data_IF_760656679458
#
_entry.id   IF_760656679458
#
_cell.length_a   1.000
_cell.length_b   1.000
_cell.length_c   1.000
_cell.angle_alpha   90.00
_cell.angle_beta   90.00
_cell.angle_gamma   90.00
#
_symmetry.space_group_name_H-M   'P 1'
#
loop_
_entity.id
_entity.type
_entity.pdbx_description
1 polymer ?
#
# COMPACT_ATOMS: atom_id res chain seq x y z
N UNK A 1 70.60 29.52 -81.80
CA UNK A 1 69.36 29.04 -82.36
C UNK A 1 68.75 28.14 -80.78
N UNK A 2 67.99 29.19 -80.02
CA UNK A 2 66.16 29.17 -80.21
C UNK A 2 65.82 27.67 -80.00
N UNK A 3 64.70 27.29 -78.79
CA UNK A 3 63.94 28.20 -78.36
C UNK A 3 63.38 27.49 -76.94
N UNK A 4 63.89 28.03 -76.17
CA UNK A 4 61.93 28.63 -75.08
C UNK A 4 61.41 27.39 -74.95
N UNK A 5 60.99 27.19 -73.85
CA UNK A 5 59.98 26.96 -72.83
C UNK A 5 59.56 25.82 -71.92
N UNK A 6 60.16 26.59 -71.12
CA UNK A 6 60.28 25.41 -69.71
C UNK A 6 58.83 25.47 -69.02
N UNK A 7 57.80 24.90 -69.86
CA UNK A 7 56.43 25.10 -68.71
C UNK A 7 56.34 24.13 -67.83
N UNK A 8 57.10 25.05 -66.30
CA UNK A 8 56.27 23.94 -65.29
C UNK A 8 55.18 23.96 -65.10
N UNK A 9 54.34 23.19 -65.12
CA UNK A 9 52.76 23.01 -64.84
C UNK A 9 52.89 22.52 -62.97
N UNK A 10 52.73 23.81 -62.37
CA UNK A 10 52.39 23.11 -61.50
C UNK A 10 50.75 22.86 -60.76
N UNK A 11 51.12 21.33 -61.49
CA UNK A 11 49.74 20.94 -60.80
C UNK A 11 49.84 20.80 -59.57
N UNK A 12 49.54 22.14 -59.11
CA UNK A 12 48.82 22.30 -57.37
C UNK A 12 47.61 20.99 -57.23
N UNK A 13 48.10 19.68 -56.99
CA UNK A 13 47.38 18.74 -56.52
C UNK A 13 47.15 19.58 -55.30
N UNK A 14 46.23 19.89 -55.05
CA UNK A 14 45.21 20.18 -53.83
C UNK A 14 44.73 18.52 -52.61
N UNK A 15 45.98 18.61 -52.38
CA UNK A 15 44.88 17.27 -51.67
C UNK A 15 43.85 17.37 -50.85
N UNK A 16 42.61 17.21 -51.35
CA UNK A 16 41.64 17.06 -50.47
C UNK A 16 41.64 16.66 -49.09
N UNK A 17 42.51 17.12 -48.26
CA UNK A 17 42.08 16.89 -46.88
C UNK A 17 40.80 16.22 -46.93
N UNK A 18 40.24 14.43 -47.08
CA UNK A 18 39.01 13.75 -46.80
C UNK A 18 38.28 14.59 -45.49
N UNK A 19 37.75 15.51 -45.20
CA UNK A 19 37.20 15.99 -43.86
C UNK A 19 36.52 15.04 -43.40
N UNK A 20 36.94 14.69 -42.33
CA UNK A 20 36.34 13.26 -41.76
C UNK A 20 35.06 13.67 -41.16
N UNK A 21 34.04 12.63 -41.50
CA UNK A 21 33.00 13.02 -41.19
C UNK A 21 32.66 13.27 -39.84
N UNK A 22 31.23 14.25 -39.85
CA UNK A 22 30.94 13.96 -38.73
C UNK A 22 30.03 13.30 -37.86
N UNK A 23 30.07 12.89 -36.67
CA UNK A 23 29.68 11.84 -36.27
C UNK A 23 29.12 12.12 -35.01
N UNK A 24 27.51 11.07 -34.85
CA UNK A 24 27.37 11.01 -33.24
C UNK A 24 27.45 9.75 -32.93
N UNK A 25 28.50 9.62 -31.12
CA UNK A 25 29.09 8.80 -31.27
C UNK A 25 28.33 7.55 -30.32
N UNK A 26 28.18 8.35 -29.34
CA UNK A 26 27.43 7.74 -28.05
C UNK A 26 25.73 8.14 -27.97
N UNK A 27 24.95 6.54 -27.83
CA UNK A 27 23.36 6.85 -28.01
C UNK A 27 23.33 7.84 -26.78
N UNK A 28 21.85 8.52 -26.96
CA UNK A 28 21.25 9.35 -25.91
C UNK A 28 20.43 7.76 -24.72
N UNK A 29 21.15 8.27 -23.37
CA UNK A 29 20.43 7.89 -22.71
C UNK A 29 18.92 7.75 -22.09
N UNK A 30 18.04 7.48 -21.79
CA UNK A 30 16.65 7.96 -21.55
C UNK A 30 17.09 8.45 -20.26
N UNK A 31 15.98 9.34 -20.04
CA UNK A 31 15.84 10.15 -19.12
C UNK A 31 14.44 10.07 -18.57
N UNK A 32 14.48 9.31 -16.82
CA UNK A 32 12.75 9.38 -16.40
C UNK A 32 13.04 10.49 -14.85
N UNK A 33 12.32 11.64 -14.96
CA UNK A 33 12.74 12.58 -14.08
C UNK A 33 11.11 13.31 -13.40
N UNK A 34 10.68 13.40 -12.44
CA UNK A 34 9.22 13.47 -12.07
C UNK A 34 8.70 14.92 -12.48
N UNK A 35 7.53 15.19 -12.13
CA UNK A 35 7.28 16.94 -12.82
C UNK A 35 7.74 17.67 -12.02
N UNK A 36 8.29 18.73 -12.70
CA UNK A 36 8.70 20.09 -12.10
C UNK A 36 10.54 19.71 -11.72
N UNK A 37 11.00 18.82 -11.76
CA UNK A 37 12.05 18.93 -12.19
C UNK A 37 12.89 19.11 -13.31
N UNK A 38 14.42 19.01 -13.36
CA UNK A 38 15.25 19.12 -14.87
C UNK A 38 15.88 18.04 -15.27
N UNK A 39 15.30 17.96 -16.63
CA UNK A 39 16.12 16.85 -17.34
C UNK A 39 17.41 17.27 -18.23
N UNK A 40 18.16 16.04 -18.61
CA UNK A 40 19.41 16.52 -19.13
C UNK A 40 19.77 15.40 -20.18
N UNK A 41 19.52 15.82 -21.16
CA UNK A 41 20.09 15.09 -22.40
C UNK A 41 21.03 15.01 -23.37
N UNK A 42 22.35 14.20 -23.49
CA UNK A 42 23.60 14.27 -23.83
C UNK A 42 23.57 13.69 -24.98
N UNK A 43 24.49 14.39 -26.07
CA UNK A 43 24.46 14.56 -27.38
C UNK A 43 26.17 14.48 -27.51
N UNK A 44 26.92 13.33 -27.85
CA UNK A 44 28.24 13.16 -28.00
C UNK A 44 28.70 13.12 -29.65
N UNK A 45 29.33 14.43 -30.17
CA UNK A 45 29.80 14.18 -31.32
C UNK A 45 31.05 14.12 -31.52
N UNK A 46 31.79 13.57 -32.71
CA UNK A 46 32.94 14.08 -33.59
C UNK A 46 33.38 13.97 -34.78
N UNK A 47 34.38 15.09 -34.79
CA UNK A 47 34.99 15.59 -36.42
C UNK A 47 33.52 16.94 -36.88
N UNK A 48 33.06 17.24 -36.02
CA UNK A 48 32.14 18.16 -36.14
C UNK A 48 32.73 19.69 -36.44
N UNK A 49 32.59 20.04 -37.54
CA UNK A 49 33.17 21.57 -38.00
C UNK A 49 32.34 22.48 -39.19
N UNK A 50 32.54 23.51 -38.92
CA UNK A 50 32.21 24.37 -39.75
C UNK A 50 32.17 24.35 -41.09
N UNK A 51 30.67 24.50 -41.96
CA UNK A 51 29.45 24.80 -41.44
C UNK A 51 28.41 24.06 -40.28
N UNK A 52 28.63 22.84 -40.33
CA UNK A 52 28.07 21.57 -39.60
C UNK A 52 27.44 21.93 -38.41
N UNK A 53 26.01 21.91 -37.72
CA UNK A 53 25.44 22.59 -36.78
C UNK A 53 24.94 21.31 -36.12
N UNK A 54 25.12 21.22 -34.61
CA UNK A 54 24.12 20.46 -34.18
C UNK A 54 22.95 20.81 -33.78
N UNK A 55 21.59 19.57 -33.95
CA UNK A 55 20.13 20.46 -33.80
C UNK A 55 19.59 19.36 -32.62
N UNK A 56 18.91 20.18 -32.10
CA UNK A 56 18.07 19.42 -30.77
C UNK A 56 16.29 19.62 -31.38
N UNK A 57 16.01 18.49 -31.22
CA UNK A 57 14.27 18.62 -31.92
C UNK A 57 13.34 17.71 -31.42
N UNK A 58 12.38 17.82 -30.95
CA UNK A 58 11.68 17.37 -30.23
C UNK A 58 10.58 16.62 -30.87
N UNK A 59 10.31 15.35 -31.38
CA UNK A 59 9.47 14.46 -32.12
C UNK A 59 8.37 14.23 -31.76
N UNK A 60 8.23 13.82 -30.88
CA UNK A 60 6.42 13.58 -29.96
C UNK A 60 6.21 15.49 -29.37
N UNK A 61 5.31 15.58 -30.03
CA UNK A 61 4.45 16.67 -30.01
C UNK A 61 3.07 16.83 -30.00
N UNK A 62 2.43 17.75 -28.99
CA UNK A 62 1.11 17.79 -29.08
C UNK A 62 -0.03 18.18 -30.02
N UNK A 63 0.72 18.85 -31.34
CA UNK A 63 0.60 19.26 -32.64
C UNK A 63 1.05 17.64 -33.63
N UNK A 64 1.91 16.82 -33.67
CA UNK A 64 2.67 16.09 -34.36
C UNK A 64 3.63 16.39 -35.46
N UNK A 65 3.76 18.20 -35.13
CA UNK A 65 4.61 18.33 -36.01
C UNK A 65 6.28 18.19 -34.90
N UNK A 66 7.30 17.96 -35.41
CA UNK A 66 8.75 18.30 -35.10
C UNK A 66 9.03 19.78 -34.23
N UNK A 67 9.49 19.54 -33.17
CA UNK A 67 9.79 21.16 -32.39
C UNK A 67 11.10 21.49 -32.65
N UNK A 68 11.42 21.95 -33.62
CA UNK A 68 13.13 22.65 -33.20
C UNK A 68 13.63 23.92 -32.23
N UNK A 69 14.28 22.49 -30.99
CA UNK A 69 14.58 23.29 -30.17
C UNK A 69 15.87 24.31 -29.79
N UNK A 70 17.19 24.12 -30.77
CA UNK A 70 18.23 24.47 -30.32
C UNK A 70 18.81 24.58 -31.98
N UNK A 71 19.86 24.99 -32.73
CA UNK A 71 20.85 25.07 -33.26
C UNK A 71 22.30 25.32 -32.57
N UNK A 72 23.16 24.36 -32.22
CA UNK A 72 24.59 24.61 -31.66
C UNK A 72 23.87 24.55 -30.06
N UNK A 73 24.91 25.91 -29.34
CA UNK A 73 24.69 26.41 -28.47
C UNK A 73 23.58 27.70 -28.05
N UNK A 74 22.80 27.97 -29.46
CA UNK A 74 21.22 28.72 -29.80
C UNK A 74 19.97 28.42 -29.83
N UNK A 75 19.32 28.37 -28.52
CA UNK A 75 18.06 27.65 -28.19
C UNK A 75 16.85 28.74 -29.46
N UNK A 76 16.46 28.39 -30.24
CA UNK A 76 15.44 28.83 -30.65
C UNK A 76 13.97 28.65 -30.04
N UNK A 77 13.51 28.48 -29.04
CA UNK A 77 12.10 28.71 -28.82
C UNK A 77 12.32 29.28 -27.17
N UNK A 78 11.95 30.58 -27.19
CA UNK A 78 11.57 31.54 -25.97
C UNK A 78 10.42 31.18 -24.93
N UNK A 79 10.59 30.55 -24.76
CA UNK A 79 9.66 29.91 -23.51
C UNK A 79 10.41 30.17 -22.45
N UNK A 80 9.66 30.67 -21.81
CA UNK A 80 10.27 30.87 -20.23
C UNK A 80 9.08 30.62 -19.11
N UNK A 81 9.79 30.00 -17.96
CA UNK A 81 9.53 29.18 -16.86
C UNK A 81 10.01 30.23 -15.50
N UNK A 82 9.69 30.49 -14.98
CA UNK A 82 9.93 31.37 -13.23
C UNK A 82 11.28 32.14 -13.78
N UNK A 83 10.67 32.86 -14.94
CA UNK A 83 11.97 33.92 -15.58
C UNK A 83 13.56 33.23 -16.06
N UNK A 84 13.37 32.07 -16.37
CA UNK A 84 14.27 31.76 -16.98
C UNK A 84 14.01 30.53 -18.38
N UNK A 85 14.81 30.82 -19.26
CA UNK A 85 14.31 29.52 -20.57
C UNK A 85 14.03 28.56 -20.04
N UNK A 86 13.16 28.15 -20.77
CA UNK A 86 12.84 26.66 -20.31
C UNK A 86 13.84 25.26 -21.10
N UNK A 87 14.19 25.60 -22.26
CA UNK A 87 15.44 24.87 -22.85
C UNK A 87 16.40 25.91 -22.82
N UNK A 88 17.85 25.15 -22.50
CA UNK A 88 19.36 25.22 -22.91
C UNK A 88 20.03 24.53 -23.16
N UNK A 89 20.99 24.77 -23.75
CA UNK A 89 22.28 24.44 -23.82
C UNK A 89 23.77 24.18 -23.98
N UNK A 90 24.40 23.48 -23.27
CA UNK A 90 25.83 23.35 -22.62
C UNK A 90 26.75 22.44 -23.81
N UNK A 91 27.36 23.19 -24.13
CA UNK A 91 28.91 22.49 -24.90
C UNK A 91 29.85 22.15 -24.35
N UNK A 92 30.30 21.10 -23.90
CA UNK A 92 31.49 20.51 -23.13
C UNK A 92 32.21 20.30 -23.73
N UNK A 93 33.87 20.39 -23.79
CA UNK A 93 34.42 19.84 -24.95
C UNK A 93 35.56 19.01 -23.95
N UNK A 94 35.95 17.38 -24.58
CA UNK A 94 36.82 16.29 -24.04
C UNK A 94 37.69 15.87 -25.09
N UNK A 95 39.09 16.10 -25.10
CA UNK A 95 39.72 15.64 -25.88
C UNK A 95 39.32 15.98 -27.60
N UNK A 96 39.12 14.88 -28.57
CA UNK A 96 38.44 14.84 -29.47
C UNK A 96 37.03 14.57 -29.99
N UNK A 97 36.07 14.71 -28.32
CA UNK A 97 35.19 15.06 -28.21
C UNK A 97 34.19 15.89 -27.83
N UNK A 98 33.30 16.52 -28.59
CA UNK A 98 32.41 17.66 -27.79
C UNK A 98 30.77 17.16 -27.97
N UNK A 99 30.58 17.59 -26.45
CA UNK A 99 29.17 16.65 -25.97
C UNK A 99 28.37 18.10 -26.02
N UNK A 100 27.39 17.96 -26.40
CA UNK A 100 25.78 18.98 -26.44
C UNK A 100 24.85 18.44 -25.16
N UNK A 101 25.25 18.91 -24.16
CA UNK A 101 23.68 18.48 -23.06
C UNK A 101 22.56 19.93 -23.29
N UNK A 102 21.45 18.99 -23.68
CA UNK A 102 20.16 19.76 -23.70
C UNK A 102 19.61 20.05 -22.16
N UNK A 103 19.16 20.59 -21.49
CA UNK A 103 18.70 20.98 -20.29
C UNK A 103 17.13 21.57 -20.80
N UNK A 104 16.56 21.17 -19.94
CA UNK A 104 14.69 21.20 -19.84
C UNK A 104 14.08 21.72 -18.66
N UNK A 105 14.00 22.35 -17.86
CA UNK A 105 13.90 23.25 -16.81
C UNK A 105 12.12 22.92 -16.43
N UNK A 106 11.87 22.64 -14.96
CA UNK A 106 10.66 22.67 -14.61
C UNK A 106 9.17 22.04 -15.44
N UNK A 107 9.84 20.74 -15.62
CA UNK A 107 9.02 19.76 -16.28
C UNK A 107 7.70 19.46 -16.21
N UNK A 108 7.04 19.53 -17.61
CA UNK A 108 5.48 19.38 -17.53
C UNK A 108 5.40 17.97 -18.11
N UNK A 109 4.26 17.74 -18.21
CA UNK A 109 3.78 16.51 -18.96
C UNK A 109 3.91 16.89 -20.43
N UNK A 110 3.51 18.02 -21.08
CA UNK A 110 4.08 17.97 -22.41
C UNK A 110 5.53 17.91 -22.70
N UNK A 111 6.21 17.74 -21.67
CA UNK A 111 7.75 17.70 -21.81
C UNK A 111 8.26 15.94 -22.28
N UNK A 112 7.33 15.07 -22.11
CA UNK A 112 7.51 13.99 -22.16
C UNK A 112 7.54 13.58 -23.46
N UNK A 113 8.82 12.40 -24.31
CA UNK A 113 8.49 12.38 -25.17
C UNK A 113 10.04 11.89 -25.97
N UNK A 114 9.97 11.59 -27.47
CA UNK A 114 10.87 11.43 -28.29
C UNK A 114 11.86 12.56 -28.15
N UNK A 115 13.32 13.17 -28.06
CA UNK A 115 14.22 13.85 -28.60
C UNK A 115 14.91 13.05 -29.56
N UNK A 116 15.94 14.06 -30.58
CA UNK A 116 16.53 13.85 -31.46
C UNK A 116 17.84 14.65 -31.86
N UNK A 117 18.92 14.33 -31.57
CA UNK A 117 20.19 15.15 -31.40
C UNK A 117 19.89 14.74 -33.01
N UNK A 118 20.49 15.48 -33.91
CA UNK A 118 20.73 15.43 -35.44
C UNK A 118 22.04 16.36 -36.10
N UNK A 119 22.89 15.77 -37.26
CA UNK A 119 23.44 16.88 -37.23
C UNK A 119 22.87 17.55 -38.71
N UNK A 120 23.09 18.25 -39.03
CA UNK A 120 22.99 19.70 -40.13
C UNK A 120 23.89 20.14 -41.08
N UNK A 121 24.27 19.67 -42.19
CA UNK A 121 25.07 20.69 -43.08
C UNK A 121 24.82 21.46 -44.03
N UNK A 122 24.65 22.80 -44.17
CA UNK A 122 24.30 23.58 -45.00
C UNK A 122 24.97 23.07 -46.22
N UNK A 123 24.07 23.27 -47.25
CA UNK A 123 24.40 22.98 -48.87
C UNK A 123 25.10 21.95 -48.93
N UNK A 124 24.83 20.28 -48.31
CA UNK A 124 24.65 19.19 -48.24
C UNK A 124 23.38 18.97 -48.92
N UNK A 125 23.10 17.86 -49.69
CA UNK A 125 21.90 17.31 -49.89
C UNK A 125 21.83 15.67 -49.19
N UNK A 126 22.04 15.21 -47.70
CA UNK A 126 22.09 14.36 -47.58
C UNK A 126 21.01 13.52 -47.51
N UNK A 127 20.75 12.20 -48.26
CA UNK A 127 19.56 11.04 -48.00
C UNK A 127 18.90 11.12 -46.26
N UNK A 128 19.91 10.79 -45.63
CA UNK A 128 19.94 10.74 -44.14
C UNK A 128 20.90 11.37 -43.37
N UNK A 129 20.40 12.56 -42.42
CA UNK A 129 21.26 13.62 -41.58
C UNK A 129 21.60 12.37 -40.36
N UNK A 130 22.54 12.43 -40.29
CA UNK A 130 23.40 11.63 -38.68
C UNK A 130 22.23 12.07 -37.72
N UNK A 131 22.02 11.05 -37.02
CA UNK A 131 21.20 11.26 -35.81
C UNK A 131 20.78 9.96 -34.76
N UNK A 132 20.85 10.62 -33.25
CA UNK A 132 20.48 9.59 -32.50
C UNK A 132 19.34 10.07 -31.60
N UNK A 133 18.30 9.26 -31.22
CA UNK A 133 16.94 9.19 -30.48
C UNK A 133 17.48 9.18 -29.00
N UNK A 134 16.39 9.90 -28.12
CA UNK A 134 16.46 10.56 -26.94
C UNK A 134 15.15 10.05 -26.15
N UNK A 135 15.01 9.28 -24.91
CA UNK A 135 13.69 9.50 -24.70
C UNK A 135 13.39 10.08 -23.44
N UNK A 136 12.66 11.28 -23.10
CA UNK A 136 11.90 11.47 -22.00
C UNK A 136 10.95 10.98 -21.57
N UNK A 137 11.08 10.00 -20.23
CA UNK A 137 9.56 10.54 -19.60
C UNK A 137 9.83 11.07 -18.00
N UNK A 138 8.30 11.91 -17.96
CA UNK A 138 8.27 12.37 -16.85
C UNK A 138 6.98 11.78 -15.83
N UNK A 139 7.50 11.26 -14.98
CA UNK A 139 6.83 10.63 -13.84
C UNK A 139 6.19 11.63 -12.76
N UNK A 140 4.82 11.40 -12.70
CA UNK A 140 3.65 12.01 -11.75
C UNK A 140 3.30 11.53 -10.50
N UNK A 141 3.25 11.86 -9.59
CA UNK A 141 2.83 10.88 -7.91
C UNK A 141 1.38 11.04 -7.77
N UNK A 142 0.96 9.81 -7.13
CA UNK A 142 -0.13 9.97 -7.16
C UNK A 142 -1.14 10.51 -7.12
N UNK A 143 -2.27 10.49 -7.30
CA UNK A 143 -3.26 11.74 -6.66
C UNK A 143 -4.55 11.24 -6.40
N UNK A 144 -5.29 10.79 -5.32
CA UNK A 144 -6.56 10.35 -5.05
C UNK A 144 -7.84 11.03 -5.17
N UNK A 145 -9.12 11.03 -6.16
CA UNK A 145 -10.13 11.99 -6.14
C UNK A 145 -10.78 11.23 -4.52
N UNK A 146 -11.13 12.67 -4.18
CA UNK A 146 -12.10 12.19 -3.19
C UNK A 146 -13.75 12.33 -3.62
N UNK A 147 -13.81 11.28 -4.31
CA UNK A 147 -15.01 11.16 -5.05
C UNK A 147 -16.22 10.18 -3.93
N UNK A 148 -15.43 9.35 -3.34
CA UNK A 148 -16.45 8.78 -1.67
C UNK A 148 -16.22 9.68 -0.51
N UNK A 149 -17.72 9.04 -0.13
CA UNK A 149 -17.98 9.87 1.66
C UNK A 149 -17.01 9.63 2.30
N UNK A 150 -16.12 10.57 2.93
CA UNK A 150 -15.24 10.34 4.09
C UNK A 150 -15.83 9.48 4.87
N UNK A 151 -16.87 9.76 5.39
CA UNK A 151 -17.81 8.97 5.98
C UNK A 151 -18.85 8.64 5.63
N UNK A 152 -18.73 7.06 6.53
CA UNK A 152 -20.15 6.23 6.11
C UNK A 152 -20.95 5.69 6.91
N UNK A 153 -22.57 5.47 6.99
CA UNK A 153 -22.82 5.24 7.70
C UNK A 153 -23.89 4.30 6.95
N UNK A 154 -23.76 2.70 7.42
CA UNK A 154 -24.66 1.42 7.21
C UNK A 154 -25.38 1.17 8.40
N UNK A 155 -26.74 0.00 7.81
CA UNK A 155 -27.11 -0.43 8.94
C UNK A 155 -26.29 -2.06 8.79
N UNK A 156 -26.24 -2.85 9.98
CA UNK A 156 -25.79 -4.05 10.14
C UNK A 156 -26.40 -5.01 9.24
N UNK A 157 -26.07 -5.99 8.81
CA UNK A 157 -26.34 -7.00 7.53
C UNK A 157 -26.64 -6.14 6.08
N UNK A 158 -26.27 -5.18 5.56
CA UNK A 158 -26.65 -3.96 4.44
C UNK A 158 -25.16 -4.19 3.92
N UNK A 159 -25.17 -4.13 2.61
CA UNK A 159 -24.21 -4.64 1.66
C UNK A 159 -23.52 -2.94 1.23
N UNK A 160 -22.32 -2.39 1.20
CA UNK A 160 -21.24 -1.22 1.03
C UNK A 160 -20.59 -1.70 -0.02
N UNK A 161 -20.17 -0.46 -0.95
CA UNK A 161 -18.95 -0.57 -1.79
C UNK A 161 -18.68 0.81 -1.51
N UNK A 162 -16.87 0.68 -1.08
CA UNK A 162 -15.82 1.22 -1.12
C UNK A 162 -15.20 1.73 -2.49
N UNK A 163 -15.48 3.26 -3.14
CA UNK A 163 -14.43 3.76 -3.84
C UNK A 163 -13.48 4.33 -3.80
N UNK A 164 -12.02 3.98 -5.10
CA UNK A 164 -11.11 5.00 -5.05
C UNK A 164 -10.84 5.19 -6.37
N UNK A 165 -10.32 6.22 -6.65
CA UNK A 165 -10.01 6.62 -8.02
C UNK A 165 -8.66 7.14 -8.00
N UNK A 166 -7.63 7.19 -8.84
CA UNK A 166 -6.10 7.98 -8.25
C UNK A 166 -5.80 7.88 -9.88
N UNK A 167 -5.10 9.13 -9.84
CA UNK A 167 -4.52 9.64 -11.19
C UNK A 167 -3.39 9.20 -10.92
N UNK A 168 -2.22 9.32 -12.05
CA UNK A 168 -0.97 9.34 -11.92
C UNK A 168 -0.38 8.34 -13.09
N UNK A 169 0.59 9.32 -13.16
CA UNK A 169 1.84 8.33 -14.42
C UNK A 169 3.30 7.67 -13.78
N UNK A 170 3.37 6.55 -13.92
CA UNK A 170 2.68 5.50 -14.02
C UNK A 170 1.25 5.44 -14.00
N UNK A 171 -0.02 4.81 -14.15
CA UNK A 171 -0.67 4.51 -13.46
C UNK A 171 -0.55 3.88 -12.08
N UNK A 172 -1.18 4.50 -11.15
CA UNK A 172 -1.04 3.82 -9.99
C UNK A 172 -2.25 2.55 -9.59
N UNK A 173 -1.23 1.44 -8.84
CA UNK A 173 -2.01 0.93 -8.17
C UNK A 173 -2.77 0.88 -7.01
N UNK A 174 -4.02 0.85 -6.82
CA UNK A 174 -4.58 1.31 -5.77
C UNK A 174 -5.06 -0.33 -4.56
N UNK A 175 -4.76 -0.31 -3.27
CA UNK A 175 -5.36 -1.08 -2.41
C UNK A 175 -5.78 -0.61 -1.06
N UNK A 176 -6.73 -1.50 -0.48
CA UNK A 176 -7.69 -1.10 0.61
C UNK A 176 -7.09 -2.03 1.23
N UNK A 177 -7.01 -1.27 2.38
CA UNK A 177 -6.45 -1.99 4.16
C UNK A 177 -7.65 -1.55 5.19
N UNK A 178 -7.58 -1.76 6.23
CA UNK A 178 -7.79 -1.33 7.79
C UNK A 178 -7.39 -0.37 8.39
N UNK A 179 -7.59 0.61 8.72
CA UNK A 179 -6.53 1.53 9.60
C UNK A 179 -5.62 0.48 10.93
N UNK A 180 -7.00 -0.03 11.53
CA UNK A 180 -6.72 -0.89 12.56
C UNK A 180 -5.33 -1.98 12.83
N UNK A 181 -5.22 -2.37 11.12
CA UNK A 181 -4.60 -3.39 10.95
C UNK A 181 -5.15 -5.07 11.12
N UNK A 182 -6.07 -5.01 11.17
CA UNK A 182 -7.26 -6.31 11.19
C UNK A 182 -7.64 -6.41 9.56
N UNK A 183 -7.84 -8.05 9.28
CA UNK A 183 -7.86 -8.26 8.06
C UNK A 183 -9.52 -7.64 7.50
N UNK A 184 -10.03 -7.68 6.79
CA UNK A 184 -10.67 -7.24 5.76
C UNK A 184 -11.90 -7.47 6.12
N UNK A 185 -12.98 -7.37 6.16
CA UNK A 185 -14.60 -7.80 6.19
C UNK A 185 -14.58 -9.33 5.81
N UNK A 186 -14.38 -9.04 4.60
CA UNK A 186 -13.98 -10.11 3.10
C UNK A 186 -13.00 -11.59 3.22
N UNK A 187 -12.22 -11.11 4.63
CA UNK A 187 -10.72 -11.63 4.53
C UNK A 187 -9.68 -11.40 3.69
N UNK A 188 -8.47 -11.28 4.77
CA UNK A 188 -7.19 -11.02 4.18
C UNK A 188 -6.64 -9.90 4.69
N UNK A 189 -5.59 -9.21 3.91
CA UNK A 189 -5.07 -7.67 5.38
C UNK A 189 -5.16 -6.99 4.77
N UNK A 190 -5.65 -6.82 2.71
CA UNK A 190 -5.07 -5.93 1.49
C UNK A 190 -6.26 -6.32 0.59
N UNK A 191 -6.41 -5.62 -0.18
CA UNK A 191 -7.44 -5.59 -1.74
C UNK A 191 -7.38 -4.86 -2.27
N UNK A 192 -6.58 -5.26 -3.62
CA UNK A 192 -6.38 -4.92 -4.64
C UNK A 192 -7.49 -4.57 -5.77
N UNK A 193 -7.55 -3.05 -6.51
CA UNK A 193 -8.59 -2.67 -6.76
C UNK A 193 -8.99 -1.06 -6.26
N UNK A 194 -9.88 -0.70 -7.29
CA UNK A 194 -10.38 1.19 -6.97
C UNK A 194 -11.37 0.66 -6.14
N UNK A 195 -12.27 -0.38 -6.32
CA UNK A 195 -13.57 -1.02 -5.71
C UNK A 195 -13.62 -2.21 -4.63
N UNK A 196 -14.39 -1.92 -3.35
CA UNK A 196 -14.37 -3.14 -2.71
C UNK A 196 -15.31 -3.14 -2.19
N UNK A 197 -16.10 -3.97 -2.54
CA UNK A 197 -17.38 -4.84 -2.00
C UNK A 197 -17.47 -5.30 -0.22
N UNK A 198 -17.95 -4.83 -0.24
CA UNK A 198 -18.30 -5.35 1.61
C UNK A 198 -19.93 -5.71 1.57
N UNK A 199 -20.21 -7.37 2.06
CA UNK A 199 -21.44 -7.84 2.21
C UNK A 199 -22.03 -8.34 3.56
N UNK A 200 -22.98 -7.93 3.71
CA UNK A 200 -23.31 -8.74 5.24
C UNK A 200 -22.69 -7.82 6.11
N UNK A 201 -22.48 -6.26 6.37
CA UNK A 201 -21.67 -5.68 7.52
C UNK A 201 -22.12 -5.70 9.00
N UNK A 202 -21.34 -6.35 9.42
CA UNK A 202 -21.18 -6.33 11.12
C UNK A 202 -20.45 -5.14 11.70
N UNK A 203 -21.22 -5.61 12.79
CA UNK A 203 -21.23 -3.88 13.83
C UNK A 203 -19.46 -4.17 14.21
N UNK A 204 -18.60 -5.40 14.28
CA UNK A 204 -17.05 -5.65 14.19
C UNK A 204 -16.38 -4.81 12.93
N UNK A 205 -17.04 -4.50 11.99
CA UNK A 205 -16.74 -3.86 10.83
C UNK A 205 -16.36 -2.70 10.42
N UNK A 206 -17.21 -1.97 11.62
CA UNK A 206 -16.79 -0.16 11.71
C UNK A 206 -15.28 -0.57 11.96
N UNK A 207 -14.90 1.21 11.61
CA UNK A 207 -13.58 1.65 11.61
C UNK A 207 -13.13 2.34 10.82
N UNK A 208 -11.49 2.23 10.43
CA UNK A 208 -11.31 3.14 9.12
C UNK A 208 -10.50 1.66 8.38
N UNK A 209 -11.25 2.89 6.90
CA UNK A 209 -10.54 2.16 5.71
C UNK A 209 -9.67 2.88 4.97
N UNK A 210 -8.47 2.65 4.72
CA UNK A 210 -7.55 3.25 4.13
C UNK A 210 -7.67 2.60 2.50
N UNK A 211 -7.63 3.44 1.86
CA UNK A 211 -7.20 3.35 0.32
C UNK A 211 -5.62 4.04 0.15
N UNK A 212 -4.72 3.35 -0.62
CA UNK A 212 -3.35 3.74 -0.81
C UNK A 212 -3.15 3.49 -2.54
N UNK A 213 -3.38 4.30 -3.12
CA UNK A 213 -2.38 4.76 -4.64
C UNK A 213 -1.25 4.59 -4.44
N UNK A 214 -0.16 4.18 -5.42
CA UNK A 214 0.98 3.76 -5.60
C UNK A 214 1.38 3.57 -7.07
N UNK A 215 2.34 4.29 -7.05
CA UNK A 215 3.10 3.99 -8.32
C UNK A 215 4.56 3.85 -8.96
N UNK A 216 5.20 3.72 -7.48
CA UNK A 216 6.59 3.85 -7.44
C UNK A 216 7.17 5.45 -7.65
N UNK A 217 6.16 6.24 -7.74
CA UNK A 217 6.50 8.35 -8.15
C UNK A 217 6.40 8.19 -6.40
N UNK A 218 7.09 8.98 -5.41
CA UNK A 218 7.14 9.64 -4.07
C UNK A 218 6.26 10.93 -4.42
N UNK A 219 5.67 11.68 -3.87
CA UNK A 219 5.30 10.33 -2.24
C UNK A 219 3.95 9.73 -2.72
N UNK A 220 3.13 8.35 -1.92
CA UNK A 220 2.45 7.53 -2.82
C UNK A 220 1.03 8.94 -2.08
N UNK A 221 -0.52 8.45 -2.46
CA UNK A 221 -1.37 8.86 -1.71
C UNK A 221 -2.05 7.93 -1.27
N UNK A 222 -3.14 8.58 -0.06
CA UNK A 222 -3.73 7.75 0.64
C UNK A 222 -5.36 8.47 1.21
N UNK A 223 -5.92 7.69 1.50
CA UNK A 223 -7.41 8.01 1.74
C UNK A 223 -7.99 7.79 2.70
N UNK A 224 -8.39 8.03 3.56
CA UNK A 224 -9.05 7.57 4.62
C UNK A 224 -11.19 7.53 4.86
N UNK A 225 -11.83 6.19 4.82
CA UNK A 225 -13.24 6.37 5.07
C UNK A 225 -13.82 5.86 6.14
N UNK A 226 -14.24 6.52 7.26
CA UNK A 226 -14.69 5.94 8.10
C UNK A 226 -15.55 5.62 7.76
N UNK A 227 -15.82 4.34 8.91
CA UNK A 227 -17.32 3.59 8.33
C UNK A 227 -17.80 2.95 9.58
N UNK A 228 -18.87 3.57 9.32
CA UNK A 228 -20.15 3.74 11.17
C UNK A 228 -21.09 2.62 10.51
N UNK A 229 -21.31 1.57 11.78
CA UNK A 229 -22.31 0.62 11.48
C UNK A 229 -23.33 0.45 12.68
N UNK A 230 -24.86 0.88 12.67
CA UNK A 230 -25.78 1.08 12.98
C UNK A 230 -26.54 -0.34 13.50
N UNK A 231 -27.25 -0.85 14.37
CA UNK A 231 -27.42 -1.53 14.61
C UNK A 231 -28.64 -1.65 15.93
N UNK A 232 -29.77 -2.71 15.81
CA UNK A 232 -30.51 -3.14 16.86
C UNK A 232 -29.64 -3.19 17.88
N UNK A 233 -30.62 -3.50 19.29
CA UNK A 233 -29.84 -3.93 20.32
C UNK A 233 -29.54 -5.17 20.71
N UNK A 234 -28.76 -5.37 21.27
CA UNK A 234 -27.98 -7.01 21.55
C UNK A 234 -28.30 -6.76 23.20
N UNK A 235 -28.91 -7.34 23.65
CA UNK A 235 -29.12 -7.71 25.46
C UNK A 235 -28.10 -9.04 25.97
N UNK A 236 -27.81 -9.05 26.76
CA UNK A 236 -27.12 -9.73 27.14
C UNK A 236 -27.17 -10.51 28.74
N UNK A 237 -27.71 -11.17 29.01
CA UNK A 237 -27.60 -11.53 30.55
C UNK A 237 -26.16 -12.32 31.09
N UNK A 238 -25.67 -11.43 31.76
CA UNK A 238 -24.14 -11.63 32.20
C UNK A 238 -24.23 -13.14 33.15
N UNK A 239 -24.77 -13.36 33.75
CA UNK A 239 -25.21 -14.10 34.71
C UNK A 239 -26.90 -14.47 34.38
N UNK A 240 -27.78 -15.53 33.47
CA UNK A 240 -28.49 -15.86 33.33
C UNK A 240 -29.57 -16.40 34.56
N UNK A 241 -29.14 -17.13 35.51
CA UNK A 241 -29.66 -17.81 36.62
C UNK A 241 -28.73 -16.68 37.84
N UNK A 242 -29.68 -16.58 38.28
CA UNK A 242 -29.02 -16.24 39.53
C UNK A 242 -29.59 -16.70 41.31
N UNK A 243 -28.90 -17.20 42.03
CA UNK A 243 -29.82 -17.91 43.11
C UNK A 243 -29.48 -16.57 44.44
N UNK A 244 -30.58 -16.66 45.06
CA UNK A 244 -30.73 -15.39 46.29
C UNK A 244 -31.32 -16.13 47.86
N UNK A 245 -30.64 -16.58 48.70
CA UNK A 245 -31.30 -16.62 50.14
C UNK A 245 -32.47 -15.90 50.44
N UNK A 246 -33.73 -16.18 50.83
CA UNK A 246 -34.86 -15.34 51.41
C UNK A 246 -34.34 -14.63 52.53
N UNK A 247 -33.92 -13.23 52.80
CA UNK A 247 -34.00 -12.55 53.84
C UNK A 247 -33.72 -10.35 53.78
N UNK A 248 -34.54 -10.66 54.58
CA UNK A 248 -34.66 -8.72 54.16
C UNK A 248 -33.11 -8.06 54.71
N UNK A 249 -31.85 -8.91 54.71
CA UNK A 249 -30.54 -8.38 54.57
C UNK A 249 -29.70 -8.92 53.45
N UNK A 250 -30.50 -9.93 52.42
CA UNK A 250 -29.71 -10.24 51.09
C UNK A 250 -30.87 -9.55 50.00
N UNK A 251 -29.73 -8.77 48.99
CA UNK A 251 -30.20 -8.04 47.77
C UNK A 251 -29.87 -8.86 46.82
N UNK A 252 -30.61 -9.74 46.18
CA UNK A 252 -29.94 -9.75 44.46
C UNK A 252 -29.42 -8.87 43.18
N UNK A 253 -28.46 -9.39 42.72
CA UNK A 253 -28.03 -8.33 41.58
C UNK A 253 -28.06 -9.23 40.03
N UNK A 254 -28.81 -8.09 39.29
CA UNK A 254 -29.08 -9.06 38.17
C UNK A 254 -28.52 -7.80 37.37
N UNK A 255 -27.02 -8.71 36.02
CA UNK A 255 -26.26 -7.97 35.09
C UNK A 255 -27.10 -7.90 33.93
N UNK A 256 -27.12 -6.86 32.90
CA UNK A 256 -27.58 -7.10 31.57
C UNK A 256 -26.24 -6.33 30.89
N UNK A 257 -25.00 -6.85 30.00
CA UNK A 257 -24.52 -5.90 29.14
C UNK A 257 -25.27 -5.87 27.95
N UNK A 258 -25.15 -4.63 27.23
CA UNK A 258 -26.29 -4.36 26.24
C UNK A 258 -25.51 -3.34 24.88
N UNK A 259 -25.36 -4.24 23.97
CA UNK A 259 -24.66 -3.33 22.52
C UNK A 259 -25.65 -2.49 22.08
N UNK A 260 -25.31 -1.29 22.09
CA UNK A 260 -26.72 -0.77 20.73
C UNK A 260 -25.92 0.46 19.99
N UNK A 261 -26.15 0.65 18.64
CA UNK A 261 -25.90 1.88 17.92
C UNK A 261 -26.62 2.36 16.98
N UNK A 262 -27.42 3.18 17.51
CA UNK A 262 -27.59 4.57 18.67
C UNK A 262 -27.94 3.44 19.82
N UNK A 263 -27.27 4.61 20.91
CA UNK A 263 -27.58 3.99 22.23
C UNK A 263 -29.06 3.70 22.49
N UNK A 264 -29.19 2.39 23.25
CA UNK A 264 -30.74 2.06 23.51
C UNK A 264 -31.01 2.27 24.48
N UNK A 265 -32.34 2.49 24.85
CA UNK A 265 -33.31 2.59 25.88
C UNK A 265 -33.46 1.21 27.11
N UNK A 266 -33.24 1.17 27.66
CA UNK A 266 -32.94 -0.12 28.65
C UNK A 266 -34.09 0.10 29.49
N UNK A 267 -34.84 -1.16 29.65
CA UNK A 267 -36.42 -0.71 30.27
C UNK A 267 -35.96 -2.42 31.00
N UNK A 268 -36.24 -2.50 32.31
CA UNK A 268 -36.36 -3.79 33.33
C UNK A 268 -38.12 -4.19 33.53
N UNK A 269 -38.26 -5.65 33.14
CA UNK A 269 -39.81 -6.30 33.69
C UNK A 269 -39.45 -7.42 34.41
N UNK A 270 -40.61 -7.82 35.42
CA UNK A 270 -40.86 -8.58 35.80
C UNK A 270 -42.05 -9.49 35.26
N UNK A 271 -41.75 -11.18 35.09
CA UNK A 271 -43.36 -11.70 35.03
C UNK A 271 -43.78 -11.63 36.30
N UNK A 272 -45.18 -11.88 36.25
CA UNK A 272 -45.87 -12.01 36.79
C UNK A 272 -46.53 -13.90 37.02
N UNK A 273 -46.01 -14.75 38.11
CA UNK A 273 -45.90 -15.76 37.99
C UNK A 273 -47.49 -16.71 37.55
N UNK A 274 -48.21 -16.02 37.72
CA UNK A 274 -49.66 -16.18 37.73
C UNK A 274 -50.07 -15.69 36.02
N UNK A 275 -49.96 -14.50 35.92
CA UNK A 275 -51.03 -14.16 34.41
C UNK A 275 -49.79 -14.09 33.17
N UNK A 276 -47.86 -14.88 33.25
CA UNK A 276 -47.22 -13.88 32.69
C UNK A 276 -47.30 -13.58 31.73
N UNK A 277 -47.79 -12.11 32.29
CA UNK A 277 -46.94 -10.49 31.69
C UNK A 277 -45.94 -9.98 32.26
N UNK A 278 -45.86 -9.23 31.42
CA UNK A 278 -44.00 -8.43 32.02
C UNK A 278 -44.87 -7.21 32.81
N UNK A 279 -44.36 -7.09 33.52
CA UNK A 279 -44.50 -5.94 34.61
C UNK A 279 -43.55 -4.61 34.71
N UNK A 280 -43.55 -3.47 34.22
CA UNK A 280 -42.19 -2.91 34.32
C UNK A 280 -41.62 -2.33 35.72
N UNK A 281 -40.63 -2.56 35.87
CA UNK A 281 -39.80 -2.00 37.20
C UNK A 281 -39.29 -0.68 36.80
N UNK A 282 -39.92 0.09 37.83
CA UNK A 282 -39.18 1.24 37.73
C UNK A 282 -38.68 1.55 39.21
N UNK A 283 -37.49 2.44 39.70
CA UNK A 283 -36.85 2.63 40.31
C UNK A 283 -37.19 3.16 42.06
N UNK A 284 -37.12 2.75 42.99
CA UNK A 284 -38.00 2.27 44.12
C UNK A 284 -37.22 1.94 45.16
N UNK A 285 -37.76 1.79 46.76
CA UNK A 285 -37.75 1.71 47.43
C UNK A 285 -36.64 -0.02 47.04
N UNK A 286 -37.86 -1.23 46.58
CA UNK A 286 -37.63 -2.52 46.14
C UNK A 286 -36.64 -2.34 45.44
N UNK A 287 -36.31 -2.10 44.19
CA UNK A 287 -35.69 -2.02 43.37
C UNK A 287 -35.05 -0.66 42.59
N UNK A 288 -33.63 -0.81 42.16
CA UNK A 288 -32.13 0.05 42.28
C UNK A 288 -31.74 -0.26 41.13
N UNK A 289 -32.00 0.33 39.50
CA UNK A 289 -31.49 0.41 38.82
C UNK A 289 -30.47 1.28 38.24
N UNK A 290 -29.35 0.65 37.68
CA UNK A 290 -27.94 1.42 37.73
C UNK A 290 -27.54 1.06 36.87
N UNK A 291 -27.03 2.27 35.94
CA UNK A 291 -25.98 1.99 34.98
C UNK A 291 -24.75 2.47 34.84
N UNK A 292 -23.79 1.90 34.16
CA UNK A 292 -22.26 2.76 34.18
C UNK A 292 -21.29 1.70 33.47
N UNK A 293 -20.45 2.84 33.03
CA UNK A 293 -19.26 2.57 31.71
C UNK A 293 -18.29 1.51 32.32
N UNK A 294 -17.84 1.15 32.38
CA UNK A 294 -16.81 -0.13 32.15
C UNK A 294 -15.73 0.42 31.08
N UNK A 295 -14.02 0.57 31.27
CA UNK A 295 -13.26 1.44 30.51
C UNK A 295 -13.24 0.27 29.76
N UNK A 296 -13.09 -1.05 29.93
CA UNK A 296 -12.81 -2.39 28.94
C UNK A 296 -14.21 -2.93 27.75
N UNK A 297 -15.31 -1.88 28.33
CA UNK A 297 -16.29 -2.17 27.11
C UNK A 297 -15.97 -1.19 25.99
N UNK A 298 -16.54 -1.40 24.68
CA UNK A 298 -16.30 -0.94 23.79
C UNK A 298 -17.37 0.50 23.64
N UNK A 299 -17.39 1.30 22.82
CA UNK A 299 -18.33 2.47 23.38
C UNK A 299 -19.41 2.80 23.62
N UNK A 300 -19.87 1.46 22.06
CA UNK A 300 -21.71 1.47 22.49
C UNK A 300 -22.03 0.08 23.13
N UNK A 301 -21.35 -0.45 24.34
CA UNK A 301 -21.50 -1.79 24.79
C UNK A 301 -22.24 -0.68 26.35
N UNK A 302 -22.92 -1.03 26.88
CA UNK A 302 -22.85 -0.84 28.16
C UNK A 302 -23.48 -1.69 29.91
N UNK A 303 -22.75 -1.76 30.80
CA UNK A 303 -23.58 -2.93 31.61
C UNK A 303 -24.79 -1.86 32.42
N UNK A 304 -26.28 -2.65 32.58
CA UNK A 304 -27.28 -1.89 33.67
C UNK A 304 -27.51 -3.13 34.45
N UNK A 305 -27.68 -2.62 35.54
CA UNK A 305 -27.94 -3.27 36.86
C UNK A 305 -29.57 -3.33 37.23
N UNK A 306 -29.93 -4.22 37.51
CA UNK A 306 -31.00 -4.38 38.41
C UNK A 306 -30.63 -4.94 39.87
N UNK A 307 -30.81 -4.17 40.98
CA UNK A 307 -30.50 -4.42 42.71
C UNK A 307 -31.95 -5.08 42.86
N UNK A 308 -32.16 -5.45 43.45
CA UNK A 308 -33.26 -6.52 44.01
C UNK A 308 -33.30 -6.64 45.38
N UNK A 309 -33.52 -5.75 46.71
CA UNK A 309 -33.48 -5.15 47.52
C UNK A 309 -34.42 -6.23 48.83
N UNK A 310 -33.50 -6.40 49.79
CA UNK A 310 -34.22 -7.58 50.80
C UNK A 310 -35.23 -8.36 50.20
N UNK A 311 -34.60 -9.65 49.24
CA UNK A 311 -35.13 -10.29 48.57
C UNK A 311 -36.30 -11.70 50.00
N UNK A 312 -37.34 -11.88 48.93
CA UNK A 312 -38.54 -12.51 49.59
C UNK A 312 -39.13 -13.61 48.66
N UNK A 313 -39.76 -14.52 48.97
CA UNK A 313 -40.43 -15.43 48.32
C UNK A 313 -41.17 -15.00 46.77
N UNK A 314 -41.83 -14.30 47.03
CA UNK A 314 -42.48 -13.19 45.92
C UNK A 314 -41.72 -12.39 44.85
N UNK A 315 -40.29 -12.63 45.04
CA UNK A 315 -38.89 -11.63 44.32
C UNK A 315 -38.92 -12.83 43.32
N UNK A 316 -38.89 -14.48 43.68
CA UNK A 316 -38.71 -15.48 42.65
C UNK A 316 -39.23 -15.34 41.31
N UNK A 317 -38.56 -15.57 40.39
CA UNK A 317 -39.24 -15.81 39.00
C UNK A 317 -38.47 -15.45 37.85
N UNK A 318 -39.13 -14.55 36.91
CA UNK A 318 -38.02 -14.54 35.59
C UNK A 318 -38.02 -12.96 35.61
N UNK A 319 -37.21 -12.29 35.13
CA UNK A 319 -36.94 -10.63 34.96
C UNK A 319 -36.42 -10.45 33.59
N UNK A 320 -36.36 -9.57 32.94
CA UNK A 320 -35.93 -9.12 31.15
C UNK A 320 -35.56 -7.96 31.41
N UNK A 321 -34.23 -7.83 30.90
CA UNK A 321 -33.70 -6.45 30.94
C UNK A 321 -33.96 -6.38 29.36
N UNK A 322 -34.83 -5.30 28.11
CA UNK A 322 -34.51 -4.94 27.50
C UNK A 322 -34.38 -3.35 27.05
N UNK A 323 -33.52 -3.88 25.66
CA UNK A 323 -33.07 -2.36 24.92
C UNK A 323 -33.70 -2.06 23.96
N UNK A 324 -33.74 -1.45 23.69
CA UNK A 324 -34.77 -0.15 22.10
C UNK A 324 -34.13 0.56 21.67
N UNK A 325 -33.96 0.50 20.86
CA UNK A 325 -33.37 2.17 19.78
C UNK A 325 -34.23 2.13 18.45
N UNK A 326 -33.89 3.36 17.71
CA UNK A 326 -34.35 3.46 16.50
C UNK A 326 -34.84 2.34 15.45
N UNK A 327 -33.56 1.22 15.38
CA UNK A 327 -33.16 -0.08 14.63
C UNK A 327 -34.36 -1.16 15.10
N UNK A 328 -34.57 -0.71 16.59
CA UNK A 328 -35.43 -2.41 16.92
C UNK A 328 -35.12 -2.83 18.26
N UNK A 329 -35.79 -3.49 18.61
CA UNK A 329 -35.88 -4.09 20.27
C UNK A 329 -35.15 -5.53 20.38
N UNK A 330 -34.67 -5.84 21.70
CA UNK A 330 -33.67 -7.53 21.99
C UNK A 330 -34.00 -7.51 23.64
N UNK A 331 -34.12 -8.75 24.16
CA UNK A 331 -34.46 -9.25 25.70
C UNK A 331 -33.47 -9.80 25.93
N UNK A 332 -32.97 -9.81 26.85
CA UNK A 332 -32.30 -10.78 27.89
C UNK A 332 -32.79 -11.06 28.89
N UNK A 333 -32.93 -12.38 29.64
CA UNK A 333 -33.90 -13.61 30.38
C UNK A 333 -32.81 -13.60 31.54
N UNK A 334 -33.62 -13.37 32.82
CA UNK A 334 -32.87 -13.90 34.13
C UNK A 334 -33.77 -14.99 34.72
N UNK A 335 -33.19 -15.36 36.27
CA UNK A 335 -34.30 -16.54 36.15
C UNK A 335 -33.73 -16.37 38.06
N UNK A 336 -34.54 -15.55 38.44
CA UNK A 336 -34.17 -15.39 39.80
C UNK A 336 -34.74 -16.65 40.98
N UNK A 337 -33.75 -17.55 41.44
CA UNK A 337 -34.83 -18.54 42.20
C UNK A 337 -33.93 -18.40 43.84
N UNK A 338 -34.73 -19.40 44.51
CA UNK A 338 -34.19 -19.53 46.18
C UNK A 338 -33.07 -20.39 46.33
N UNK A 339 -32.02 -19.95 46.72
CA UNK A 339 -30.47 -20.82 47.12
C UNK A 339 -30.63 -21.63 47.98
N UNK A 340 -31.56 -21.16 48.81
CA UNK A 340 -31.40 -22.33 49.96
C UNK A 340 -32.18 -23.31 50.18
N UNK A 341 -33.33 -24.30 49.17
CA UNK A 341 -33.76 -24.85 48.45
C UNK A 341 -32.62 -26.46 48.25
N UNK A 342 -31.83 -25.07 47.47
CA UNK A 342 -30.91 -25.97 46.80
C UNK A 342 -29.74 -26.72 47.67
N UNK A 343 -30.03 -27.81 48.53
CA UNK A 343 -29.57 -28.44 49.24
C UNK A 343 -29.06 -29.90 49.09
N UNK A 344 -29.06 -30.07 47.35
CA UNK A 344 -28.19 -31.20 47.05
C UNK A 344 -28.01 -31.17 45.48
N UNK A 345 -26.76 -31.44 45.08
CA UNK A 345 -26.63 -31.48 43.31
C UNK A 345 -25.99 -30.52 42.38
N UNK A 346 -25.92 -29.20 42.81
CA UNK A 346 -24.72 -28.54 41.91
C UNK A 346 -24.14 -27.68 42.46
N UNK A 347 -22.77 -27.99 43.40
CA UNK A 347 -21.82 -27.74 43.80
C UNK A 347 -20.34 -28.09 42.85
N UNK A 348 -20.85 -27.77 41.50
CA UNK A 348 -19.45 -27.28 40.74
C UNK A 348 -18.79 -25.77 41.24
N UNK A 349 -18.43 -25.72 42.79
CA UNK A 349 -17.38 -24.99 42.62
C UNK A 349 -16.97 -23.49 42.16
N UNK A 350 -17.32 -22.60 41.82
CA UNK A 350 -16.41 -21.59 41.77
C UNK A 350 -16.80 -20.36 43.17
N UNK A 351 -15.45 -20.08 44.00
CA UNK A 351 -16.03 -19.11 45.05
C UNK A 351 -16.29 -18.12 44.44
N UNK A 352 -16.24 -17.07 45.17
CA UNK A 352 -16.29 -15.66 45.03
C UNK A 352 -14.71 -15.27 44.83
N UNK A 353 -14.34 -15.44 43.28
CA UNK A 353 -13.56 -14.63 42.05
C UNK A 353 -13.46 -13.93 41.47
N UNK A 354 -12.96 -12.65 41.31
CA UNK A 354 -12.91 -11.63 40.31
C UNK A 354 -13.47 -11.93 39.11
N UNK A 355 -14.16 -10.80 38.83
CA UNK A 355 -14.51 -10.52 37.24
C UNK A 355 -14.08 -11.63 36.38
N UNK A 356 -14.33 -12.73 36.11
CA UNK A 356 -14.01 -13.67 34.80
C UNK A 356 -13.37 -13.21 33.75
N UNK A 357 -11.82 -13.60 33.29
CA UNK A 357 -11.29 -12.96 32.69
C UNK A 357 -12.26 -13.41 30.93
N UNK A 358 -13.17 -14.49 31.43
CA UNK A 358 -13.79 -14.84 29.83
C UNK A 358 -14.70 -14.50 29.29
N UNK A 359 -15.33 -12.99 30.19
CA UNK A 359 -16.00 -11.99 29.73
C UNK A 359 -15.47 -11.58 28.30
N UNK A 360 -14.79 -11.36 28.61
CA UNK A 360 -13.68 -10.78 27.33
C UNK A 360 -13.18 -11.75 26.54
N UNK A 361 -13.51 -12.85 25.85
CA UNK A 361 -13.31 -13.23 24.89
C UNK A 361 -15.12 -13.88 23.86
N UNK A 362 -15.05 -12.75 22.99
CA UNK A 362 -16.34 -13.24 22.14
C UNK A 362 -17.66 -12.92 22.61
N UNK A 363 -17.67 -11.89 22.00
CA UNK A 363 -19.57 -11.56 21.40
C UNK A 363 -18.73 -11.91 20.00
N UNK A 364 -18.44 -13.01 19.25
CA UNK A 364 -18.80 -13.82 18.16
C UNK A 364 -20.24 -14.19 18.06
N UNK A 365 -21.07 -12.85 17.19
CA UNK A 365 -22.23 -13.19 16.88
C UNK A 365 -22.46 -14.57 15.95
N UNK A 366 -23.16 -15.44 15.72
CA UNK A 366 -22.76 -16.84 15.17
C UNK A 366 -22.94 -16.94 14.04
N UNK A 367 -21.98 -17.57 13.48
CA UNK A 367 -22.06 -17.96 12.20
C UNK A 367 -20.40 -18.77 11.99
N UNK A 368 -20.76 -20.24 11.60
CA UNK A 368 -19.94 -21.10 11.53
C UNK A 368 -18.79 -21.91 11.74
N UNK A 369 -18.36 -22.93 12.73
CA UNK A 369 -17.67 -23.71 13.26
C UNK A 369 -16.34 -24.05 12.07
N UNK A 370 -14.95 -23.55 12.62
CA UNK A 370 -13.80 -24.74 12.46
C UNK A 370 -13.59 -25.10 13.24
N UNK A 371 -12.78 -26.23 12.92
CA UNK A 371 -12.35 -26.95 14.42
C UNK A 371 -10.37 -27.03 14.60
N UNK A 372 -9.95 -26.42 15.84
CA UNK A 372 -8.82 -26.18 15.88
C UNK A 372 -8.31 -27.02 17.08
N UNK A 373 -7.18 -27.56 16.59
CA UNK A 373 -6.60 -29.00 17.43
C UNK A 373 -5.46 -28.44 18.01
N UNK A 374 -5.45 -28.53 19.30
CA UNK A 374 -5.02 -28.51 20.32
C UNK A 374 -3.13 -28.49 20.45
N UNK A 375 -2.64 -27.18 20.42
CA UNK A 375 -1.05 -26.91 20.90
C UNK A 375 -1.03 -26.85 22.88
N UNK A 376 -0.38 -27.71 23.33
CA UNK A 376 0.03 -27.78 24.90
C UNK A 376 1.34 -26.41 24.71
N UNK A 377 1.10 -25.69 25.35
CA UNK A 377 2.44 -24.53 25.68
C UNK A 377 2.30 -25.20 27.29
N UNK A 378 3.34 -26.38 27.48
CA UNK A 378 3.90 -26.33 29.02
C UNK A 378 5.37 -25.05 28.96
N UNK A 379 5.31 -24.27 30.22
CA UNK A 379 6.23 -23.54 30.17
C UNK A 379 7.52 -24.23 31.44
N UNK A 380 8.53 -24.65 31.06
CA UNK A 380 9.85 -24.33 32.67
C UNK A 380 10.85 -24.54 31.64
N UNK A 381 11.76 -23.25 33.02
CA UNK A 381 12.97 -23.30 33.24
C UNK A 381 14.19 -23.58 32.73
N UNK A 382 15.38 -23.10 32.83
CA UNK A 382 16.55 -23.23 32.33
C UNK A 382 17.63 -24.17 33.12
N UNK A 383 17.89 -25.16 32.07
CA UNK A 383 19.23 -25.95 32.63
C UNK A 383 20.20 -25.51 31.37
N UNK A 384 21.44 -25.02 31.41
CA UNK A 384 22.34 -25.17 31.03
C UNK A 384 23.03 -27.12 30.45
N UNK A 385 22.99 -27.76 29.89
CA UNK A 385 24.05 -28.98 29.88
C UNK A 385 24.01 -29.22 28.31
N UNK A 386 25.80 -29.19 28.45
CA UNK A 386 26.49 -29.28 27.35
C UNK A 386 26.55 -30.60 26.58
N UNK A 387 25.88 -31.08 25.51
CA UNK A 387 25.79 -32.23 24.53
C UNK A 387 27.11 -32.26 24.06
N UNK A 388 27.86 -33.27 24.78
CA UNK A 388 29.19 -34.08 24.16
C UNK A 388 28.53 -34.73 22.64
N UNK A 389 29.29 -34.49 21.63
CA UNK A 389 29.32 -34.93 20.36
C UNK A 389 30.25 -36.93 20.79
N UNK A 390 29.04 -37.80 20.71
CA UNK A 390 29.97 -39.30 20.51
C UNK A 390 29.33 -39.83 18.76
N UNK A 391 30.28 -40.01 18.13
CA UNK A 391 30.08 -40.89 17.10
C UNK A 391 31.21 -40.23 15.69
N UNK A 392 31.71 -40.81 14.66
CA UNK A 392 33.03 -40.99 14.41
C UNK A 392 32.66 -39.76 12.85
N UNK A 393 33.64 -39.34 12.45
CA UNK A 393 33.68 -37.76 11.52
C UNK A 393 33.34 -36.59 12.19
N UNK A 394 33.86 -35.68 12.44
CA UNK A 394 33.65 -34.34 12.62
C UNK A 394 34.21 -33.85 12.13
N UNK A 395 34.41 -32.96 10.57
CA UNK A 395 35.36 -31.91 9.99
C UNK A 395 34.84 -30.59 10.91
N UNK A 396 35.95 -30.21 11.55
CA UNK A 396 36.21 -29.22 12.07
C UNK A 396 36.45 -28.02 10.75
N UNK A 397 35.58 -26.62 10.98
CA UNK A 397 36.59 -25.89 10.17
C UNK A 397 36.18 -24.36 11.06
N UNK A 398 37.35 -24.08 11.51
CA UNK A 398 37.95 -22.56 12.33
C UNK A 398 38.24 -21.54 11.03
N UNK A 399 37.76 -20.36 11.38
CA UNK A 399 38.47 -19.32 10.47
C UNK A 399 39.73 -19.31 10.03
N UNK A 400 39.40 -18.61 9.00
CA UNK A 400 41.27 -18.24 8.96
C UNK A 400 41.20 -17.49 6.97
N UNK A 401 41.96 -16.22 7.01
CA UNK A 401 42.11 -15.52 6.01
C UNK A 401 42.78 -16.09 4.61
N UNK A 402 42.25 -15.56 3.44
CA UNK A 402 43.27 -15.98 2.40
C UNK A 402 44.56 -15.97 2.10
N UNK A 403 45.21 -16.54 1.01
CA UNK A 403 45.39 -16.48 -0.21
C UNK A 403 46.12 -17.07 -1.11
N UNK A 404 45.53 -16.76 -2.54
CA UNK A 404 46.60 -16.75 -4.12
C UNK A 404 46.86 -18.07 -4.50
N UNK A 405 46.55 -18.18 -5.90
CA UNK A 405 47.57 -19.09 -6.71
C UNK A 405 47.56 -20.50 -7.37
N UNK A 406 47.18 -20.20 -9.00
CA UNK A 406 47.22 -20.92 -9.92
C UNK A 406 46.99 -22.55 -10.26
N UNK A 407 46.67 -22.68 -11.06
CA UNK A 407 46.86 -23.63 -12.61
C UNK A 407 46.45 -24.98 -12.51
N UNK A 408 45.84 -24.96 -13.67
CA UNK A 408 45.79 -26.52 -14.90
C UNK A 408 45.24 -27.82 -14.45
N UNK A 409 44.15 -28.43 -15.05
CA UNK A 409 44.48 -28.73 -16.94
C UNK A 409 43.04 -29.22 -17.23
N UNK A 410 42.84 -28.69 -18.38
CA UNK A 410 42.84 -29.62 -20.07
C UNK A 410 41.54 -30.60 -19.61
N UNK A 411 40.36 -30.13 -20.43
CA UNK A 411 39.51 -30.95 -21.58
C UNK A 411 39.81 -30.79 -22.97
N UNK A 412 40.81 -31.68 -23.61
CA UNK A 412 40.73 -31.48 -25.31
C UNK A 412 39.65 -32.14 -26.09
N UNK A 413 39.21 -31.35 -27.15
CA UNK A 413 38.48 -32.12 -27.98
C UNK A 413 39.36 -31.55 -29.51
N UNK A 414 39.90 -32.03 -29.87
CA UNK A 414 40.20 -31.45 -31.35
C UNK A 414 39.44 -32.42 -32.56
N UNK A 415 38.91 -31.63 -33.69
CA UNK A 415 38.73 -32.17 -34.64
C UNK A 415 38.39 -30.42 -35.81
N UNK A 416 38.24 -30.29 -36.39
CA UNK A 416 39.73 -30.28 -37.46
C UNK A 416 38.98 -29.02 -38.45
N UNK A 417 40.52 -28.80 -39.17
CA UNK A 417 40.54 -27.45 -39.94
C UNK A 417 40.05 -27.78 -41.81
N UNK A 418 39.54 -26.98 -41.65
CA UNK A 418 39.08 -26.37 -43.41
C UNK A 418 39.00 -24.76 -43.43
N UNK A 419 40.30 -23.83 -43.65
CA UNK A 419 40.69 -22.72 -43.88
C UNK A 419 40.31 -22.33 -45.22
N UNK A 420 39.51 -21.69 -46.14
CA UNK A 420 39.69 -21.02 -47.05
C UNK A 420 39.31 -19.84 -46.71
N UNK A 421 40.92 -19.10 -47.22
CA UNK A 421 41.17 -17.82 -47.65
C UNK A 421 40.56 -17.45 -48.66
N UNK A 422 39.39 -16.47 -48.74
CA UNK A 422 39.38 -15.06 -49.82
C UNK A 422 40.36 -14.28 -49.60
N UNK A 423 41.30 -13.94 -49.93
CA UNK A 423 42.08 -12.46 -50.24
C UNK A 423 41.20 -12.02 -51.58
N UNK A 424 40.84 -10.92 -51.20
CA UNK A 424 40.80 -9.90 -52.16
C UNK A 424 41.61 -8.56 -52.23
N UNK A 425 42.10 -8.75 -53.24
CA UNK A 425 42.66 -7.50 -53.55
C UNK A 425 41.79 -6.69 -54.24
N UNK A 426 42.21 -5.20 -53.54
CA UNK A 426 41.59 -4.05 -54.54
C UNK A 426 43.05 -3.44 -55.00
N UNK A 427 43.42 -3.25 -56.00
CA UNK A 427 44.11 -2.48 -56.62
C UNK A 427 43.49 -0.61 -56.64
N UNK A 428 44.10 0.18 -56.32
CA UNK A 428 43.75 1.10 -57.21
C UNK A 428 45.04 2.06 -57.89
N UNK A 429 45.35 2.69 -59.24
CA UNK A 429 46.41 2.87 -59.40
C UNK A 429 46.27 4.16 -59.64
#
# INVERSE_FOLDING_TARGET
>A
MINVLTAVVFSSIFCSAFAVRPEIVDDILPEVKQLGQTAYLNCSVINLQSPAQLQWIKLTTPTGLPQHISSDESVRIDEVVEGRRKYDVVKYRSNNREMYQLIIRSLTETDAGNYTCQIYLPNQNYKEWPQKLGSLTVQIAPTIKADSAANITVLEGQNITLVCEANGNPSPNITWKRGDGFPLPNGGFQKRGGTYNVYQIEATDRGQFICIADNNVKPPASYTVQLEVRFSPYCTAVKDTVGQAPNRRFHAKLLCLVAANPRAEVIWYKENNTTQEKEQIQDNDKYTLEQYDDQRLKADEKFYTLSIKNVQENDYGAYYCTGKNEHGENEAKFQLFDSSTNSDNDLNNTAVTALDDTLFKTSDHQGLSTEEIPLEHKEDADKTETMKCQGQNCPSVGAGKAPFVNQVSMGTFTFGLIISFSIKKCFQR
#
